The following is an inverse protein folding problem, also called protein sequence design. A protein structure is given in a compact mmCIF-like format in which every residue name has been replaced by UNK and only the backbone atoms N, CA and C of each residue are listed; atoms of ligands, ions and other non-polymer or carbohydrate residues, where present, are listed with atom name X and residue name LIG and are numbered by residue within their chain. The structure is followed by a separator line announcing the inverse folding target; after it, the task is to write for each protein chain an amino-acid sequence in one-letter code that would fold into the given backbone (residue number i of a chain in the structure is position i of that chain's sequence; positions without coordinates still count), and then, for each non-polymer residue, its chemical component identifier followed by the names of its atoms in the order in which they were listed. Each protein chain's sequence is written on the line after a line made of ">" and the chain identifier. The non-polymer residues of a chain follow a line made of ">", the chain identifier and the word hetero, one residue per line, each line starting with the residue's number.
data_IF_797164971603
#
_entry.id   IF_797164971603
#
_cell.length_a   1.000
_cell.length_b   1.000
_cell.length_c   1.000
_cell.angle_alpha   90.00
_cell.angle_beta   90.00
_cell.angle_gamma   90.00
#
_symmetry.space_group_name_H-M   'P 1'
#
loop_
_entity.id
_entity.type
_entity.pdbx_description
1 polymer ?
#
# COMPACT_ATOMS: atom_id res chain seq x y z
N UNK A 1 -33.33 13.95 -7.23
CA UNK A 1 -32.43 14.67 -7.10
C UNK A 1 -32.06 13.96 -5.57
N UNK A 2 -30.58 13.23 -5.40
CA UNK A 2 -30.59 12.92 -4.52
C UNK A 2 -30.00 13.34 -3.15
N UNK A 3 -30.62 13.63 -2.26
CA UNK A 3 -30.17 14.58 -1.17
C UNK A 3 -28.46 14.18 -1.21
N UNK A 4 -27.74 15.40 -0.94
CA UNK A 4 -26.34 15.33 -1.04
C UNK A 4 -26.09 14.23 1.33
N UNK A 5 -25.46 13.20 0.88
CA UNK A 5 -25.24 12.44 1.67
C UNK A 5 -23.62 12.76 2.21
N UNK A 6 -23.38 13.18 2.93
CA UNK A 6 -21.93 13.65 3.40
C UNK A 6 -21.27 12.13 3.96
N UNK A 7 -20.32 12.01 3.78
CA UNK A 7 -19.47 10.75 4.39
C UNK A 7 -18.23 10.93 4.92
N UNK A 8 -17.84 10.79 6.39
CA UNK A 8 -17.37 11.03 7.17
C UNK A 8 -16.33 10.06 8.11
N UNK A 9 -17.12 8.85 7.73
CA UNK A 9 -16.14 7.20 8.08
C UNK A 9 -15.28 7.36 8.08
N UNK A 10 -14.20 7.12 6.72
CA UNK A 10 -13.48 7.34 6.20
C UNK A 10 -12.97 7.96 4.91
N UNK A 11 -11.80 8.07 4.51
CA UNK A 11 -11.54 8.49 2.92
C UNK A 11 -11.41 7.92 1.90
N UNK A 12 -10.90 6.13 3.08
CA UNK A 12 -11.63 5.48 1.75
C UNK A 12 -12.72 5.18 0.36
N UNK A 13 -13.77 5.83 1.42
CA UNK A 13 -15.07 6.00 0.31
C UNK A 13 -15.01 6.97 -0.15
N UNK A 14 -13.78 7.77 -0.56
CA UNK A 14 -14.25 8.17 -1.46
C UNK A 14 -13.56 7.63 -2.99
N UNK A 15 -14.32 8.34 -3.98
CA UNK A 15 -13.70 7.77 -5.08
C UNK A 15 -12.60 8.46 -6.24
N UNK A 16 -11.80 7.63 -6.66
CA UNK A 16 -10.48 8.06 -7.60
C UNK A 16 -11.09 10.09 -8.21
N UNK A 17 -9.76 10.45 -8.20
CA UNK A 17 -9.88 11.88 -8.77
C UNK A 17 -9.83 11.63 -10.46
N UNK A 18 -10.59 12.71 -11.08
CA UNK A 18 -10.80 12.22 -12.56
C UNK A 18 -9.55 12.43 -13.12
N UNK A 19 -8.39 12.61 -12.44
CA UNK A 19 -7.17 13.16 -13.56
C UNK A 19 -6.47 11.68 -13.02
N UNK A 20 -7.33 10.79 -12.31
CA UNK A 20 -6.38 9.17 -11.98
C UNK A 20 -7.42 8.57 -13.05
N UNK A 21 -8.65 8.73 -13.36
CA UNK A 21 -9.73 7.92 -14.18
C UNK A 21 -9.54 8.24 -15.67
N UNK A 22 -9.27 9.44 -16.21
CA UNK A 22 -8.14 9.69 -17.33
C UNK A 22 -6.86 9.22 -17.56
N UNK A 23 -6.10 9.29 -16.48
CA UNK A 23 -5.08 8.47 -17.05
C UNK A 23 -5.14 6.97 -17.29
N UNK A 24 -6.24 6.43 -16.95
CA UNK A 24 -6.63 5.39 -16.90
C UNK A 24 -7.26 4.57 -18.25
N UNK A 25 -7.73 6.09 -18.91
CA UNK A 25 -8.56 5.87 -19.97
C UNK A 25 -7.22 5.79 -21.18
N UNK A 26 -6.09 6.89 -21.59
CA UNK A 26 -5.02 6.74 -21.63
C UNK A 26 -4.18 5.51 -21.95
N UNK A 27 -3.88 4.96 -20.72
CA UNK A 27 -2.90 3.80 -20.19
C UNK A 27 -3.96 2.23 -20.69
N UNK A 28 -5.33 2.68 -21.36
CA UNK A 28 -5.99 1.29 -22.11
C UNK A 28 -5.96 1.36 -23.22
N UNK A 29 -4.91 2.13 -24.33
CA UNK A 29 -4.54 2.35 -25.66
C UNK A 29 -3.42 1.14 -25.76
N UNK A 30 -3.58 0.30 -27.09
CA UNK A 30 -2.78 -0.68 -27.26
C UNK A 30 -2.43 -1.65 -26.37
N UNK A 31 -1.13 -1.69 -26.49
CA UNK A 31 -0.65 -2.98 -25.24
C UNK A 31 0.65 -2.69 -24.79
N UNK A 32 0.38 -3.69 -23.53
CA UNK A 32 1.46 -2.96 -22.38
C UNK A 32 1.75 -4.98 -22.12
N UNK A 33 2.85 -4.47 -21.77
CA UNK A 33 3.62 -5.66 -21.10
C UNK A 33 3.01 -5.61 -19.58
N UNK A 34 3.15 -7.35 -19.39
CA UNK A 34 2.42 -7.56 -18.20
C UNK A 34 3.55 -7.85 -16.59
N UNK A 35 2.92 -8.00 -15.33
CA UNK A 35 4.30 -7.69 -14.51
C UNK A 35 4.90 -6.82 -14.42
N UNK A 36 4.44 -5.50 -14.13
CA UNK A 36 5.68 -4.16 -14.17
C UNK A 36 6.41 -3.70 -14.96
N UNK A 37 6.81 -4.63 -16.24
CA UNK A 37 7.24 -4.46 -16.94
C UNK A 37 6.73 -3.10 -18.00
N UNK A 38 5.76 -2.60 -17.83
CA UNK A 38 4.97 -1.71 -19.28
C UNK A 38 5.57 -0.26 -18.95
N UNK A 39 5.59 0.74 -19.62
CA UNK A 39 5.74 1.97 -19.73
C UNK A 39 5.20 2.66 -18.63
N UNK A 40 4.21 2.52 -18.11
CA UNK A 40 3.48 3.06 -17.57
C UNK A 40 3.81 3.19 -16.04
N UNK A 41 3.98 2.03 -15.60
CA UNK A 41 4.86 1.16 -14.14
C UNK A 41 6.31 2.08 -13.92
N UNK A 42 7.24 1.68 -15.07
CA UNK A 42 8.25 2.58 -15.19
C UNK A 42 8.57 4.19 -15.16
N UNK A 43 7.51 4.60 -15.75
CA UNK A 43 7.34 6.43 -15.29
C UNK A 43 7.03 6.58 -14.27
N UNK A 44 5.97 5.80 -13.48
CA UNK A 44 5.20 6.04 -12.52
C UNK A 44 6.34 5.94 -11.28
N UNK A 45 7.62 4.66 -11.61
CA UNK A 45 8.39 4.57 -10.21
C UNK A 45 9.35 5.75 -10.57
N UNK A 46 9.84 6.27 -11.53
CA UNK A 46 10.46 7.23 -12.35
C UNK A 46 10.00 8.41 -11.31
N UNK A 47 8.97 8.96 -11.65
CA UNK A 47 7.95 9.99 -10.87
C UNK A 47 8.42 10.12 -9.27
N UNK A 48 7.97 8.66 -8.47
CA UNK A 48 8.30 8.32 -7.67
C UNK A 48 9.66 8.58 -6.55
N UNK A 49 10.53 8.10 -7.34
CA UNK A 49 11.92 8.26 -6.93
C UNK A 49 12.36 9.83 -7.23
N UNK A 50 12.04 10.63 -8.20
CA UNK A 50 12.22 11.63 -8.05
C UNK A 50 11.50 12.56 -7.03
N UNK A 51 10.26 12.65 -7.09
CA UNK A 51 9.95 13.14 -6.01
C UNK A 51 10.30 13.37 -4.27
N UNK A 52 10.63 11.52 -3.88
CA UNK A 52 11.43 11.44 -2.27
C UNK A 52 12.73 11.61 -2.96
N UNK A 53 13.38 11.92 -4.07
CA UNK A 53 14.94 11.85 -4.21
C UNK A 53 15.81 11.03 -3.75
N UNK A 54 15.64 9.89 -4.26
CA UNK A 54 15.68 8.52 -3.56
C UNK A 54 16.13 7.65 -4.72
N UNK A 55 17.52 6.84 -4.75
CA UNK A 55 17.92 5.95 -5.50
C UNK A 55 17.18 4.49 -4.68
N UNK A 56 15.69 3.99 -4.69
CA UNK A 56 14.99 3.01 -4.59
C UNK A 56 14.27 2.01 -5.75
N UNK A 57 13.89 0.85 -5.65
CA UNK A 57 13.06 -0.01 -5.93
C UNK A 57 11.70 0.90 -5.89
N UNK A 58 11.18 0.46 -6.90
CA UNK A 58 9.69 0.81 -6.54
C UNK A 58 8.84 0.07 -7.31
N UNK A 59 7.60 -0.84 -6.26
CA UNK A 59 6.80 -2.07 -6.53
C UNK A 59 5.55 -1.43 -6.13
N UNK A 60 4.75 -2.00 -6.86
CA UNK A 60 3.39 -1.42 -7.07
C UNK A 60 2.50 -2.84 -6.52
N UNK A 61 1.67 -2.59 -5.45
CA UNK A 61 0.52 -3.35 -5.16
C UNK A 61 -0.55 -3.05 -5.22
N UNK A 62 -1.50 -3.91 -4.61
CA UNK A 62 -3.00 -3.50 -4.93
C UNK A 62 -3.44 -3.08 -3.39
N UNK A 63 -2.84 -3.06 -2.76
CA UNK A 63 -3.71 -2.56 -1.08
C UNK A 63 -2.08 -2.35 -0.41
N UNK A 64 -2.79 -1.28 0.72
CA UNK A 64 -1.57 -1.12 1.61
C UNK A 64 -1.43 -1.94 2.44
N UNK A 65 -2.63 -3.09 2.82
CA UNK A 65 -2.20 -4.78 4.02
C UNK A 65 -1.05 -5.34 2.88
N UNK A 66 -1.10 -5.33 1.40
CA UNK A 66 -0.30 -6.07 0.79
C UNK A 66 0.81 -5.43 0.76
N UNK A 67 1.27 -4.17 0.60
CA UNK A 67 2.21 -3.42 0.82
C UNK A 67 3.30 -3.43 1.82
N UNK A 68 2.51 -3.50 3.52
CA UNK A 68 3.12 -3.91 4.25
C UNK A 68 3.19 -5.35 5.48
N UNK A 69 2.72 -6.33 4.42
CA UNK A 69 2.79 -7.63 4.83
C UNK A 69 4.48 -7.92 3.78
N UNK A 70 4.49 -7.54 2.67
CA UNK A 70 5.18 -8.01 1.89
C UNK A 70 6.80 -7.06 2.17
N UNK A 71 6.61 -5.91 2.65
CA UNK A 71 7.78 -4.83 3.31
C UNK A 71 8.33 -5.94 4.49
N UNK A 72 7.73 -6.26 5.73
CA UNK A 72 7.67 -6.78 6.41
C UNK A 72 8.71 -8.61 6.06
N UNK A 73 8.16 -9.20 5.10
CA UNK A 73 8.71 -10.50 5.10
C UNK A 73 10.26 -10.35 4.26
N UNK A 74 10.88 -8.94 3.56
CA UNK A 74 11.92 -8.57 3.78
C UNK A 74 12.78 -7.84 4.90
N UNK A 75 12.25 -7.96 5.88
CA UNK A 75 12.98 -7.49 7.24
C UNK A 75 13.01 -7.91 8.16
N UNK A 76 11.63 -8.87 8.09
CA UNK A 76 12.15 -9.67 9.45
C UNK A 76 11.88 -11.31 9.11
N UNK A 77 12.99 -12.33 9.88
CA UNK A 77 12.74 -13.50 9.32
C UNK A 77 11.58 -14.42 10.47
N UNK A 78 11.00 -15.62 10.13
CA UNK A 78 10.09 -15.81 10.70
C UNK A 78 9.79 -16.16 12.24
N UNK A 79 11.04 -16.05 12.80
CA UNK A 79 11.29 -16.29 14.25
C UNK A 79 11.13 -14.76 14.72
N UNK A 80 11.54 -14.10 14.13
CA UNK A 80 12.05 -12.88 14.59
C UNK A 80 10.49 -12.01 14.71
N UNK A 81 10.60 -10.82 15.11
CA UNK A 81 9.09 -9.74 15.68
C UNK A 81 9.83 -8.12 15.44
N UNK A 82 8.47 -7.84 14.90
CA UNK A 82 8.53 -6.20 14.63
C UNK A 82 7.84 -5.56 15.77
N UNK A 83 8.48 -4.82 16.07
CA UNK A 83 8.05 -3.84 16.74
C UNK A 83 7.16 -2.81 16.77
N UNK A 84 5.68 -2.42 17.17
CA UNK A 84 5.33 -1.67 16.41
C UNK A 84 3.94 -0.66 17.69
N UNK A 85 3.35 0.10 17.49
CA UNK A 85 2.60 0.68 18.53
C UNK A 85 1.59 -0.28 18.28
N UNK A 86 0.87 -0.57 19.29
CA UNK A 86 -0.69 -1.39 19.67
C UNK A 86 -1.73 -1.39 18.97
N UNK A 87 -1.67 -0.14 18.43
CA UNK A 87 -3.18 0.91 17.36
C UNK A 87 -2.46 0.62 16.01
N UNK A 88 -1.31 0.39 16.02
CA UNK A 88 -0.66 0.24 14.45
C UNK A 88 -1.10 -0.60 13.65
N UNK A 89 -1.47 -0.37 12.14
CA UNK A 89 -2.37 -1.08 11.46
C UNK A 89 -2.42 -2.35 10.75
N UNK A 90 -0.94 -3.05 10.71
CA UNK A 90 -0.50 -3.75 10.83
C UNK A 90 -0.77 -5.14 12.10
N UNK A 91 -1.17 -4.16 13.21
CA UNK A 91 -1.73 -5.36 14.47
C UNK A 91 -2.94 -5.19 14.46
N UNK A 92 -3.80 -4.37 14.17
CA UNK A 92 -5.56 -3.99 14.18
C UNK A 92 -6.57 -4.51 13.04
N UNK A 93 -5.43 -4.46 12.04
CA UNK A 93 -6.59 -3.69 11.16
C UNK A 93 -6.62 -4.55 9.19
N UNK A 94 -4.83 -5.74 9.98
CA UNK A 94 -4.64 -6.31 8.22
C UNK A 94 -5.20 -8.12 8.74
N UNK A 95 -5.96 -8.49 9.82
CA UNK A 95 -6.56 -9.64 9.42
C UNK A 95 -5.11 -10.76 9.72
N UNK A 96 -4.16 -10.48 10.55
CA UNK A 96 -2.86 -10.73 10.57
C UNK A 96 -2.07 -11.14 9.70
N UNK A 97 -2.20 -10.37 8.25
CA UNK A 97 -1.78 -10.65 7.45
C UNK A 97 -0.12 -10.40 7.27
N UNK A 98 0.53 -9.84 7.79
CA UNK A 98 1.88 -10.04 8.48
C UNK A 98 2.22 -11.34 8.50
N UNK A 99 1.93 -11.34 9.89
CA UNK A 99 2.16 -12.83 10.34
C UNK A 99 1.91 -14.66 9.21
N UNK A 100 0.76 -14.07 8.33
CA UNK A 100 0.62 -15.36 7.42
C UNK A 100 1.63 -14.84 6.12
N UNK A 101 1.94 -14.00 5.90
CA UNK A 101 3.03 -13.54 4.51
C UNK A 101 4.35 -13.62 5.12
N UNK A 102 4.51 -13.79 6.21
CA UNK A 102 6.05 -13.36 6.86
C UNK A 102 6.31 -14.90 7.72
N UNK A 103 5.21 -16.03 6.88
CA UNK A 103 5.41 -17.22 7.98
C UNK A 103 5.79 -17.44 9.15
N UNK A 104 4.67 -16.60 10.10
CA UNK A 104 4.89 -16.89 11.37
C UNK A 104 5.73 -15.71 12.45
N UNK A 105 5.89 -14.82 11.63
CA UNK A 105 7.17 -13.16 11.84
C UNK A 105 5.85 -12.98 12.98
N UNK A 106 6.34 -12.63 14.08
CA UNK A 106 5.60 -11.95 15.59
C UNK A 106 5.54 -10.63 14.97
N UNK A 107 4.53 -9.58 15.84
CA UNK A 107 4.39 -8.61 15.97
C UNK A 107 3.97 -7.95 17.56
N UNK A 108 4.82 -7.37 17.99
CA UNK A 108 4.85 -6.91 19.29
C UNK A 108 4.54 -5.21 19.78
N UNK A 109 3.10 -5.31 20.16
CA UNK A 109 2.29 -4.25 20.50
C UNK A 109 3.26 -3.21 21.47
N UNK A 110 3.89 -2.09 21.41
CA UNK A 110 4.27 -1.11 22.17
C UNK A 110 2.58 -0.02 22.86
N UNK A 111 2.47 0.12 24.00
CA UNK A 111 1.76 1.25 24.23
C UNK A 111 2.07 2.82 23.99
N UNK A 112 1.12 3.15 24.20
CA UNK A 112 1.58 4.79 23.77
C UNK A 112 0.22 5.80 23.62
N UNK A 113 0.36 7.04 24.04
CA UNK A 113 -1.14 7.53 23.72
C UNK A 113 -1.16 8.41 22.98
N UNK A 114 -0.39 8.34 22.08
CA UNK A 114 -0.32 9.22 20.44
C UNK A 114 -0.01 8.78 19.41
N UNK A 115 -0.38 7.14 19.66
CA UNK A 115 0.42 6.04 18.42
C UNK A 115 1.49 6.24 18.05
#
# INVERSE_FOLDING_TARGET
>A
MTVARYDFASDNVAGAMPEVMEALVVANAGTASGYGTDHVSAAAAERIRALLDADAQVRFTASGTAANAFALTLLAQPHEAVLAHEHAHICTDETGAPGFFGQGVGLIGLPGASG
#
